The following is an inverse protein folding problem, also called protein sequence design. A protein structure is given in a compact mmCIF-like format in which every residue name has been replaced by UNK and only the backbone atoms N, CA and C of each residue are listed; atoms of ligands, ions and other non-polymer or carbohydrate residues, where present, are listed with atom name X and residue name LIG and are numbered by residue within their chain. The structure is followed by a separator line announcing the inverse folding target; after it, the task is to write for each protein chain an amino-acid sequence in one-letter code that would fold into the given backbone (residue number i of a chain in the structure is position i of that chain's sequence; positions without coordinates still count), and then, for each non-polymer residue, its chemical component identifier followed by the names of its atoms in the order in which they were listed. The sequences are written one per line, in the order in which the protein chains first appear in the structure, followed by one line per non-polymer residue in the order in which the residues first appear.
data_IF_909646664281
#
_entry.id   IF_909646664281
#
_cell.length_a   1.000
_cell.length_b   1.000
_cell.length_c   1.000
_cell.angle_alpha   90.00
_cell.angle_beta   90.00
_cell.angle_gamma   90.00
#
_symmetry.space_group_name_H-M   'P 1'
#
loop_
_entity.id
_entity.type
_entity.pdbx_description
1 polymer ?
#
# COMPACT_ATOMS: atom_id res chain seq x y z
N UNK A 1 17.50 4.71 5.35
CA UNK A 1 17.63 3.86 6.16
C UNK A 1 18.63 3.14 6.74
N UNK A 2 19.67 3.02 6.20
CA UNK A 2 21.44 2.18 6.24
C UNK A 2 22.40 3.65 5.83
N UNK A 3 22.68 4.93 6.54
CA UNK A 3 24.12 5.36 6.55
C UNK A 3 24.52 4.79 7.64
N UNK A 4 25.68 4.84 7.17
CA UNK A 4 26.95 4.20 7.86
C UNK A 4 27.58 4.51 9.63
N UNK A 5 26.86 5.88 9.93
CA UNK A 5 26.32 6.31 11.45
C UNK A 5 25.16 5.67 12.18
N UNK A 6 23.65 5.12 11.44
CA UNK A 6 22.38 4.71 12.11
C UNK A 6 22.96 3.18 12.08
N UNK A 7 24.09 2.58 11.43
CA UNK A 7 24.49 1.32 11.72
C UNK A 7 25.02 0.56 12.75
N UNK A 8 25.59 1.90 13.45
CA UNK A 8 26.48 1.95 14.77
C UNK A 8 25.73 2.22 16.14
N UNK A 9 24.24 2.76 16.23
CA UNK A 9 23.61 2.83 17.11
C UNK A 9 22.19 2.41 16.94
N UNK A 10 22.05 1.41 17.61
CA UNK A 10 20.86 0.19 17.33
C UNK A 10 19.40 1.73 17.42
N UNK A 11 20.07 2.72 18.71
CA UNK A 11 18.44 3.65 18.85
C UNK A 11 18.36 4.69 17.96
N UNK A 12 19.00 5.14 17.06
CA UNK A 12 18.78 5.66 15.75
C UNK A 12 17.90 4.93 14.44
N UNK A 13 17.99 3.74 14.78
CA UNK A 13 17.07 3.17 13.65
C UNK A 13 15.36 4.15 13.24
N UNK A 14 15.36 4.17 11.93
CA UNK A 14 14.09 4.58 12.06
C UNK A 14 12.78 3.18 12.06
N UNK A 15 11.86 3.52 11.95
CA UNK A 15 10.83 2.35 12.11
C UNK A 15 10.75 1.80 10.77
N UNK A 16 10.41 0.86 10.74
CA UNK A 16 9.93 0.29 9.10
C UNK A 16 8.96 -0.91 9.25
N UNK A 17 7.65 0.17 8.68
CA UNK A 17 6.05 -0.81 8.44
C UNK A 17 6.00 -2.07 7.67
N UNK A 18 5.44 -3.40 7.76
CA UNK A 18 4.95 -4.18 7.00
C UNK A 18 3.22 -4.71 7.05
N UNK A 19 3.01 -4.09 8.07
CA UNK A 19 1.30 -4.25 8.11
C UNK A 19 1.00 -4.31 6.79
N UNK A 20 -0.52 -4.58 6.90
CA UNK A 20 -1.45 -4.38 6.20
C UNK A 20 -2.41 -2.86 5.88
N UNK A 21 -1.73 -1.88 6.83
CA UNK A 21 -2.46 -0.63 7.11
C UNK A 21 -1.49 0.34 6.48
N UNK A 22 -0.54 0.71 7.56
CA UNK A 22 0.95 1.25 7.43
C UNK A 22 2.10 0.61 6.32
N UNK A 23 2.23 -0.37 5.92
CA UNK A 23 2.92 -0.84 5.04
C UNK A 23 3.33 -0.27 4.16
N UNK A 24 3.92 -0.11 3.23
CA UNK A 24 3.63 0.40 1.82
C UNK A 24 4.45 -0.78 0.89
N UNK A 25 3.97 -1.05 -0.15
CA UNK A 25 4.74 -1.89 -1.34
C UNK A 25 6.03 -2.36 -1.41
N UNK A 26 7.41 -1.93 -1.63
CA UNK A 26 8.53 -2.19 -2.01
C UNK A 26 8.65 -3.12 -0.05
N UNK A 27 8.49 -2.20 0.70
CA UNK A 27 8.84 -2.46 2.35
C UNK A 27 8.53 -3.89 2.79
N UNK A 28 6.49 -3.91 2.72
CA UNK A 28 6.11 -4.97 2.56
C UNK A 28 7.07 -6.21 1.83
N UNK A 29 7.46 -6.02 0.81
CA UNK A 29 7.78 -6.98 -0.26
C UNK A 29 9.11 -7.54 0.14
N UNK A 30 10.19 -6.73 0.68
CA UNK A 30 11.00 -6.85 0.86
C UNK A 30 10.70 -8.00 2.36
N UNK A 31 10.28 -7.44 3.24
CA UNK A 31 9.87 -8.26 4.83
C UNK A 31 9.10 -9.58 4.17
N UNK A 32 7.76 -9.79 3.65
CA UNK A 32 7.77 -10.98 2.88
C UNK A 32 8.86 -12.03 2.19
N UNK A 33 9.93 -11.07 1.26
CA UNK A 33 10.71 -12.19 1.03
C UNK A 33 11.52 -12.67 2.03
N UNK A 34 12.15 -12.09 3.04
CA UNK A 34 12.92 -12.47 3.88
C UNK A 34 12.36 -13.70 4.82
N UNK A 35 10.73 -13.52 5.06
CA UNK A 35 10.13 -14.83 6.06
C UNK A 35 9.76 -15.86 4.96
N UNK A 36 9.95 -15.54 4.09
CA UNK A 36 9.64 -16.94 2.69
C UNK A 36 8.13 -16.69 2.48
N UNK A 37 7.51 -15.53 2.82
CA UNK A 37 5.79 -15.35 2.44
C UNK A 37 5.45 -14.85 0.70
N UNK A 38 4.83 -15.67 0.21
CA UNK A 38 4.57 -15.15 -1.27
C UNK A 38 4.73 -13.47 -0.86
N UNK A 39 5.22 -12.90 -1.93
CA UNK A 39 4.66 -11.19 -2.48
C UNK A 39 2.86 -10.93 -2.60
N UNK A 40 2.71 -9.48 -2.06
CA UNK A 40 1.23 -9.99 -2.21
C UNK A 40 0.91 -8.59 -3.25
N UNK A 41 0.97 -9.16 -4.44
CA UNK A 41 0.37 -8.18 -5.65
C UNK A 41 -1.20 -8.44 -5.38
N UNK A 42 -1.81 -6.71 -5.47
CA UNK A 42 -3.23 -6.36 -5.26
C UNK A 42 -3.78 -6.35 -6.93
N UNK A 43 -4.69 -7.43 -6.94
CA UNK A 43 -5.49 -7.47 -8.38
C UNK A 43 -4.12 -8.06 -9.41
N UNK A 44 -3.87 -7.35 -10.28
CA UNK A 44 -2.53 -8.01 -11.76
C UNK A 44 -1.87 -7.05 -11.65
N UNK A 45 -1.69 -6.38 -10.13
CA UNK A 45 -0.45 -5.43 -10.07
C UNK A 45 0.36 -4.42 -10.91
N UNK A 46 -0.77 -3.77 -11.97
CA UNK A 46 -0.25 -2.79 -12.67
C UNK A 46 -0.56 -1.53 -12.66
N UNK A 47 -0.82 -1.22 -10.96
CA UNK A 47 -0.79 -0.15 -10.65
C UNK A 47 0.41 0.51 -10.61
N UNK A 48 0.51 1.57 -11.19
CA UNK A 48 1.78 2.72 -11.16
C UNK A 48 1.80 3.29 -10.35
N UNK A 49 2.85 3.73 -9.44
CA UNK A 49 2.73 4.77 -8.42
C UNK A 49 4.70 4.95 -8.67
N UNK A 50 4.69 6.00 -7.82
CA UNK A 50 5.84 7.37 -7.68
C UNK A 50 6.55 6.69 -6.87
N UNK A 51 7.66 6.57 -6.27
CA UNK A 51 8.29 5.97 -5.63
C UNK A 51 9.66 7.12 -5.65
N UNK A 52 10.74 6.92 -3.65
CA UNK A 52 11.72 7.76 -3.98
C UNK A 52 12.23 7.07 -2.64
N UNK A 53 13.87 7.23 -2.72
CA UNK A 53 14.50 7.13 -1.21
C UNK A 53 13.94 7.65 -0.16
N UNK A 54 14.08 7.33 1.38
CA UNK A 54 13.62 7.53 2.54
C UNK A 54 14.76 9.22 2.55
N UNK A 55 16.54 8.77 2.37
CA UNK A 55 17.63 9.67 2.07
C UNK A 55 16.96 10.85 0.82
N UNK A 56 16.21 11.23 0.51
CA UNK A 56 16.08 11.72 -0.95
C UNK A 56 14.56 12.52 -0.17
N UNK A 57 13.66 12.14 0.47
CA UNK A 57 12.90 12.30 1.34
C UNK A 57 12.83 13.60 2.44
N UNK A 58 14.04 13.38 2.96
CA UNK A 58 14.84 14.19 3.75
C UNK A 58 15.88 15.32 3.05
N UNK A 59 16.33 15.02 1.98
CA UNK A 59 17.18 15.70 0.93
C UNK A 59 16.37 17.38 0.12
N UNK A 60 15.17 16.32 -0.31
CA UNK A 60 13.31 17.22 -0.74
C UNK A 60 13.37 18.53 0.16
N UNK A 61 13.20 18.09 1.34
CA UNK A 61 12.51 18.77 2.70
C UNK A 61 14.03 19.89 2.87
N UNK A 62 15.15 19.71 2.83
CA UNK A 62 15.92 20.44 2.99
C UNK A 62 16.28 21.89 1.90
N UNK A 63 16.34 20.98 0.78
CA UNK A 63 15.63 21.68 -0.27
C UNK A 63 14.67 23.01 -0.20
N UNK A 64 13.95 22.26 0.15
CA UNK A 64 12.56 23.30 -0.46
C UNK A 64 12.83 24.16 1.32
N UNK A 65 13.17 24.16 2.56
CA UNK A 65 13.24 25.42 3.04
C UNK A 65 14.74 25.90 3.15
N UNK A 66 15.73 25.43 2.40
CA UNK A 66 16.99 26.39 1.89
C UNK A 66 16.35 26.81 1.05
N UNK A 67 15.72 27.10 -0.37
CA UNK A 67 15.04 27.92 -1.29
C UNK A 67 13.48 28.55 -0.61
N UNK A 68 12.81 28.60 0.14
CA UNK A 68 11.74 29.11 0.59
C UNK A 68 10.65 30.00 -0.54
N UNK A 69 9.63 29.77 -0.82
CA UNK A 69 8.64 30.49 -1.80
C UNK A 69 8.89 32.02 -1.26
N UNK A 70 8.54 33.15 -2.18
CA UNK A 70 8.58 34.19 -2.09
C UNK A 70 7.16 34.14 -1.15
N UNK A 71 6.72 35.54 -0.70
CA UNK A 71 5.66 36.00 -0.07
C UNK A 71 4.16 36.01 -0.97
N UNK A 72 3.34 35.67 -0.81
CA UNK A 72 2.29 35.16 -1.50
C UNK A 72 2.27 33.83 -2.56
N UNK A 73 3.04 33.43 -2.69
CA UNK A 73 3.56 32.15 -3.53
C UNK A 73 3.30 30.70 -2.94
N UNK A 74 2.13 29.98 -3.31
CA UNK A 74 1.80 28.44 -3.45
C UNK A 74 3.10 28.12 -4.53
N UNK A 75 3.75 27.09 -4.14
CA UNK A 75 4.34 26.20 -5.05
C UNK A 75 3.79 24.44 -4.56
N UNK A 76 4.15 23.91 -5.57
CA UNK A 76 3.55 22.54 -5.29
C UNK A 76 4.76 21.79 -6.42
N UNK A 77 5.49 20.60 -5.66
CA UNK A 77 6.09 19.92 -6.31
C UNK A 77 5.89 18.19 -5.94
N UNK A 78 6.52 17.45 -7.26
CA UNK A 78 5.35 16.50 -6.97
C UNK A 78 6.82 15.93 -6.80
N UNK A 79 6.94 15.30 -5.40
CA UNK A 79 7.78 14.71 -4.96
C UNK A 79 8.07 13.17 -5.01
N UNK A 80 9.06 12.91 -6.04
CA UNK A 80 9.55 11.15 -6.50
C UNK A 80 10.24 11.61 -7.34
N UNK A 81 11.48 10.24 -7.08
CA UNK A 81 12.44 10.04 -8.59
C UNK A 81 12.10 9.03 -9.47
N UNK A 82 11.28 8.03 -8.89
CA UNK A 82 10.87 6.88 -10.40
C UNK A 82 9.50 6.82 -10.32
N UNK A 83 9.36 5.75 -11.38
CA UNK A 83 7.70 5.20 -11.25
C UNK A 83 7.69 3.92 -11.67
N UNK A 84 6.97 3.08 -10.34
CA UNK A 84 7.34 1.79 -10.95
C UNK A 84 5.76 1.17 -11.03
N UNK A 85 5.67 0.18 -11.43
CA UNK A 85 4.15 -0.68 -11.61
C UNK A 85 4.56 -1.90 -9.69
N UNK A 86 3.47 -2.44 -9.36
CA UNK A 86 3.42 -2.68 -8.46
C UNK A 86 3.89 -4.13 -9.07
N UNK A 87 3.77 -5.03 -9.86
CA UNK A 87 4.32 -6.05 -10.67
C UNK A 87 5.73 -6.10 -10.76
N UNK A 88 6.51 -5.04 -11.62
CA UNK A 88 7.82 -4.56 -11.34
C UNK A 88 8.42 -3.92 -10.32
N UNK A 89 7.84 -4.26 -9.08
CA UNK A 89 8.37 -4.07 -7.87
C UNK A 89 8.72 -5.54 -7.06
N UNK A 90 7.79 -6.35 -7.32
CA UNK A 90 7.58 -7.55 -7.23
C UNK A 90 8.46 -8.69 -7.93
N UNK A 91 8.45 -8.27 -9.54
CA UNK A 91 10.33 -9.14 -9.70
C UNK A 91 11.13 -8.47 -9.31
N UNK A 92 11.52 -7.25 -8.99
CA UNK A 92 13.21 -6.52 -8.99
C UNK A 92 13.01 -7.42 -7.53
N UNK A 93 12.36 -7.01 -6.52
CA UNK A 93 12.64 -7.91 -5.31
C UNK A 93 13.00 -9.61 -5.34
N UNK A 94 12.23 -9.82 -6.10
CA UNK A 94 12.14 -11.82 -6.21
C UNK A 94 13.31 -12.19 -7.07
N UNK A 95 14.46 -10.84 -7.98
CA UNK A 95 15.54 -10.94 -8.19
C UNK A 95 16.38 -10.45 -7.24
N UNK A 96 16.12 -9.82 -6.46
CA UNK A 96 17.39 -9.24 -5.44
C UNK A 96 17.23 -10.15 -4.40
N UNK A 97 16.06 -10.64 -4.31
CA UNK A 97 16.02 -12.42 -2.87
C UNK A 97 16.79 -13.69 -4.03
N UNK A 98 16.68 -13.90 -5.20
CA UNK A 98 17.39 -15.02 -5.69
C UNK A 98 19.02 -14.61 -5.76
N UNK A 99 19.52 -13.83 -5.34
CA UNK A 99 20.83 -13.35 -5.33
C UNK A 99 21.46 -13.69 -3.92
N UNK A 100 20.11 -13.70 -3.25
CA UNK A 100 20.50 -14.36 -1.58
C UNK A 100 19.55 -15.24 -1.16
N UNK A 101 20.09 -16.27 -2.20
CA UNK A 101 19.03 -17.61 -1.65
C UNK A 101 17.52 -17.66 -0.84
N UNK A 102 16.83 -16.67 -1.36
CA UNK A 102 15.61 -16.51 -1.01
C UNK A 102 14.82 -17.23 -2.19
N UNK A 103 14.03 -18.29 -1.62
CA UNK A 103 12.61 -18.40 -2.48
C UNK A 103 11.72 -17.64 -2.63
N UNK A 104 11.81 -16.85 -3.23
CA UNK A 104 10.74 -15.22 -3.81
C UNK A 104 9.40 -15.34 -4.49
N UNK A 105 8.24 -16.05 -4.16
CA UNK A 105 6.96 -16.34 -4.55
C UNK A 105 6.53 -14.98 -5.18
N UNK A 106 5.67 -14.91 -6.03
CA UNK A 106 4.30 -13.50 -6.04
C UNK A 106 3.44 -14.32 -6.36
N UNK A 107 2.35 -13.55 -5.52
CA UNK A 107 0.86 -14.69 -5.32
C UNK A 107 -0.23 -13.05 -5.68
N UNK A 108 -0.63 -13.50 -6.26
CA UNK A 108 -2.07 -12.31 -6.67
C UNK A 108 -3.39 -12.49 -5.89
N UNK A 109 -3.18 -11.51 -4.84
CA UNK A 109 -4.70 -11.40 -4.32
C UNK A 109 -5.70 -11.14 -4.88
N UNK A 110 -6.44 -10.76 -4.15
CA UNK A 110 -7.95 -9.76 -4.47
C UNK A 110 -7.86 -8.76 -3.95
N UNK A 111 -8.16 -7.74 -4.93
CA UNK A 111 -7.54 -6.47 -4.77
C UNK A 111 -8.69 -5.94 -3.31
N UNK A 112 -7.84 -5.29 -2.00
CA UNK A 112 -8.86 -4.50 -1.30
C UNK A 112 -9.74 -3.44 -2.03
N UNK A 113 -8.86 -2.69 -2.24
CA UNK A 113 -9.14 -1.49 -3.07
C UNK A 113 -9.48 -1.17 -4.20
N UNK A 114 -10.60 -0.09 -4.12
CA UNK A 114 -11.01 0.57 -5.45
C UNK A 114 -9.98 1.37 -6.04
N UNK A 115 -9.62 0.53 -6.88
CA UNK A 115 -8.43 1.47 -7.85
C UNK A 115 -8.15 0.66 -9.44
N UNK A 116 -8.19 1.78 -10.43
CA UNK A 116 -7.39 0.98 -11.57
C UNK A 116 -5.99 0.29 -11.18
N UNK A 117 -6.62 -1.13 -12.15
CA UNK A 117 -5.27 -1.69 -12.08
C UNK A 117 -4.57 -2.04 -13.30
N UNK A 118 -4.61 -1.15 -14.43
CA UNK A 118 -3.79 -0.67 -15.41
C UNK A 118 -4.13 0.80 -15.57
N UNK A 119 -3.62 1.71 -15.77
CA UNK A 119 -3.80 2.96 -16.23
C UNK A 119 -2.73 3.87 -16.88
N UNK A 120 -2.62 4.63 -17.50
CA UNK A 120 -1.48 5.93 -17.67
C UNK A 120 -1.32 6.21 -16.89
N UNK A 121 -0.07 6.50 -16.99
CA UNK A 121 0.75 7.49 -15.50
C UNK A 121 2.21 8.00 -16.41
N UNK A 122 2.03 9.01 -15.87
CA UNK A 122 3.39 10.17 -16.61
C UNK A 122 3.80 11.32 -15.65
N UNK A 123 3.45 11.15 -14.64
CA UNK A 123 4.02 12.44 -13.69
C UNK A 123 5.44 13.30 -13.97
N UNK A 124 5.25 14.43 -14.21
CA UNK A 124 6.67 15.02 -13.86
C UNK A 124 6.91 15.61 -12.66
N UNK A 125 8.03 15.26 -12.52
CA UNK A 125 8.90 16.17 -11.04
C UNK A 125 10.13 16.88 -11.27
N UNK A 126 10.45 17.64 -12.12
CA UNK A 126 11.74 18.55 -12.62
C UNK A 126 12.05 19.32 -11.68
N UNK A 127 11.09 19.85 -10.96
CA UNK A 127 11.30 21.13 -9.60
C UNK A 127 12.24 20.89 -8.73
N UNK A 128 11.81 19.66 -8.23
CA UNK A 128 13.26 19.49 -6.89
C UNK A 128 14.47 19.45 -7.44
N UNK A 129 14.57 18.69 -8.83
CA UNK A 129 15.93 18.39 -9.28
C UNK A 129 16.25 19.83 -9.82
N UNK A 130 15.49 20.84 -10.62
CA UNK A 130 15.75 22.26 -10.48
C UNK A 130 16.64 22.75 -9.66
N UNK A 131 15.89 22.53 -8.30
CA UNK A 131 16.78 23.21 -7.17
C UNK A 131 17.78 22.32 -6.38
N UNK A 132 18.36 21.52 -7.28
CA UNK A 132 19.70 21.08 -6.94
C UNK A 132 19.93 19.16 -6.20
N UNK A 133 18.79 18.48 -6.10
CA UNK A 133 18.44 17.33 -5.60
C UNK A 133 18.88 16.44 -6.97
N UNK A 134 19.90 15.50 -6.02
CA UNK A 134 21.00 14.57 -6.48
C UNK A 134 19.70 13.23 -6.31
N UNK A 135 19.20 12.47 -6.84
CA UNK A 135 18.39 11.34 -6.38
C UNK A 135 19.18 9.82 -6.36
N UNK A 136 18.68 9.22 -5.38
CA UNK A 136 18.87 7.60 -4.86
C UNK A 136 18.23 7.39 -5.51
N UNK A 137 18.72 6.47 -7.11
CA UNK A 137 17.63 5.78 -7.53
C UNK A 137 17.85 4.44 -6.91
N UNK A 138 16.71 3.30 -7.02
CA UNK A 138 16.62 2.46 -7.22
C UNK A 138 17.66 1.55 -7.35
N UNK A 139 18.36 0.97 -6.65
CA UNK A 139 19.55 0.15 -7.13
C UNK A 139 19.57 -1.35 -6.71
N UNK A 140 19.95 -2.45 -7.16
CA UNK A 140 20.38 -3.43 -7.10
C UNK A 140 20.99 -3.70 -5.44
N UNK A 141 21.71 -2.94 -5.69
CA UNK A 141 22.70 -2.53 -4.02
C UNK A 141 21.94 -2.37 -2.95
N UNK A 142 20.32 -1.16 -3.30
CA UNK A 142 19.77 -0.71 -2.55
C UNK A 142 18.67 -2.10 -1.85
N UNK A 143 18.08 -2.53 -3.06
CA UNK A 143 17.65 -4.01 -2.52
C UNK A 143 18.15 -4.79 -1.53
N UNK A 144 19.22 -5.40 -1.97
CA UNK A 144 20.30 -6.44 -1.06
C UNK A 144 20.64 -5.28 0.51
N UNK A 145 20.91 -4.47 0.45
CA UNK A 145 20.86 -3.92 1.44
C UNK A 145 19.32 -3.97 2.67
N UNK A 146 18.18 -3.18 1.91
CA UNK A 146 17.11 -2.95 2.78
C UNK A 146 16.56 -5.03 2.81
N UNK A 147 16.82 -5.94 1.70
CA UNK A 147 16.68 -7.49 2.14
C UNK A 147 17.37 -7.96 3.49
N UNK A 148 19.03 -7.36 3.27
CA UNK A 148 19.40 -7.89 4.59
C UNK A 148 19.48 -7.62 6.02
N UNK A 149 18.41 -6.17 6.13
CA UNK A 149 17.80 -5.70 7.06
C UNK A 149 16.79 -6.40 7.43
N UNK A 150 16.09 -6.98 6.61
CA UNK A 150 15.03 -7.46 6.61
C UNK A 150 15.15 -8.66 7.46
N UNK A 151 15.92 -9.76 6.84
CA UNK A 151 16.76 -10.87 7.31
C UNK A 151 17.17 -10.81 8.34
N UNK A 152 17.84 -9.87 8.85
CA UNK A 152 18.32 -9.26 10.28
C UNK A 152 16.80 -9.54 11.31
N UNK A 153 16.21 -9.08 11.29
CA UNK A 153 14.89 -8.70 11.90
C UNK A 153 13.61 -9.86 11.73
N UNK A 154 13.78 -10.79 10.77
CA UNK A 154 13.24 -11.65 10.96
C UNK A 154 11.85 -12.17 11.14
N UNK A 155 12.51 -12.52 12.61
CA UNK A 155 11.93 -13.06 13.63
C UNK A 155 11.15 -11.85 14.63
N UNK A 156 11.31 -10.85 14.57
CA UNK A 156 10.54 -9.91 14.35
C UNK A 156 8.73 -9.88 13.74
N UNK A 157 8.71 -10.31 13.15
CA UNK A 157 7.69 -10.22 12.28
C UNK A 157 6.56 -11.01 12.58
N UNK A 158 6.01 -10.58 13.21
CA UNK A 158 3.84 -10.52 12.92
C UNK A 158 3.14 -11.22 11.49
N UNK A 159 3.20 -12.64 11.23
CA UNK A 159 2.73 -13.06 10.28
C UNK A 159 1.29 -12.57 10.20
N UNK A 160 0.53 -12.58 11.13
CA UNK A 160 -0.99 -12.12 11.24
C UNK A 160 -1.06 -10.90 10.57
N UNK A 161 0.01 -9.89 10.91
CA UNK A 161 -0.60 -8.50 9.91
C UNK A 161 -0.13 -8.55 8.42
N UNK A 162 -0.18 -9.89 8.06
CA UNK A 162 0.82 -9.27 6.34
C UNK A 162 -0.46 -9.52 5.43
N UNK A 163 -1.49 -9.85 5.28
CA UNK A 163 -2.26 -9.65 4.62
C UNK A 163 -3.36 -8.63 4.87
N UNK A 164 -4.05 -7.89 3.98
CA UNK A 164 -4.78 -6.66 4.00
C UNK A 164 -5.92 -7.22 4.76
N UNK A 165 -6.87 -6.64 5.56
CA UNK A 165 -7.40 -6.73 6.89
C UNK A 165 -8.96 -5.79 6.29
N UNK A 166 -8.76 -4.71 5.85
CA UNK A 166 -9.54 -3.67 5.19
C UNK A 166 -9.81 -3.91 3.39
N UNK A 167 -11.40 -4.15 3.47
CA UNK A 167 -11.96 -3.91 2.10
C UNK A 167 -12.80 -2.71 1.55
N UNK A 168 -12.42 -2.19 0.86
CA UNK A 168 -12.91 -0.37 0.50
C UNK A 168 -14.29 -1.11 -0.27
N UNK A 169 -14.30 -2.45 -0.60
CA UNK A 169 -15.71 -2.75 -1.41
C UNK A 169 -16.66 -2.83 -0.49
N UNK A 170 -17.95 -1.94 -0.99
CA UNK A 170 -19.23 -1.83 -0.26
C UNK A 170 -19.67 -3.08 -0.59
N UNK A 171 -20.15 -3.66 0.83
CA UNK A 171 -20.72 -4.64 1.05
C UNK A 171 -22.07 -4.01 0.11
N UNK A 172 -22.61 -4.73 -0.84
CA UNK A 172 -24.38 -5.09 -0.73
C UNK A 172 -24.63 -5.10 0.51
N UNK A 173 -25.48 -4.27 1.49
CA UNK A 173 -26.27 -4.47 2.67
C UNK A 173 -27.45 -5.05 1.57
N UNK A 174 -27.39 -6.94 1.94
CA UNK A 174 -28.69 -7.47 1.41
C UNK A 174 -29.42 -7.28 2.92
N UNK A 175 -30.46 -6.27 2.29
CA UNK A 175 -31.28 -5.30 3.12
C UNK A 175 -32.54 -7.24 2.93
N UNK A 176 -32.47 -7.62 3.90
CA UNK A 176 -33.41 -9.22 3.92
C UNK A 176 -34.65 -8.64 3.76
N UNK A 177 -35.46 -8.62 2.67
CA UNK A 177 -36.87 -8.53 2.92
C UNK A 177 -37.83 -9.23 3.76
N UNK A 178 -37.25 -9.49 5.25
CA UNK A 178 -38.12 -9.86 6.14
C UNK A 178 -39.26 -8.88 6.23
N UNK A 179 -39.06 -7.37 5.98
CA UNK A 179 -40.40 -6.35 5.88
C UNK A 179 -41.39 -6.46 5.13
N UNK A 180 -41.25 -7.38 3.95
CA UNK A 180 -42.07 -7.47 3.01
C UNK A 180 -43.03 -8.53 3.06
N UNK A 181 -42.38 -9.48 3.94
CA UNK A 181 -42.81 -10.53 4.64
C UNK A 181 -43.76 -10.98 5.49
N UNK A 182 -43.85 -9.14 6.58
CA UNK A 182 -44.47 -8.80 7.77
C UNK A 182 -45.76 -7.90 6.83
N UNK A 183 -45.41 -6.87 6.60
CA UNK A 183 -46.67 -6.57 5.68
C UNK A 183 -47.72 -6.95 4.62
N UNK A 184 -46.98 -7.84 4.37
CA UNK A 184 -48.19 -9.22 3.40
C UNK A 184 -48.96 -9.84 4.70
N UNK A 185 -48.54 -9.88 5.74
CA UNK A 185 -49.18 -11.11 6.75
C UNK A 185 -50.16 -10.33 7.41
N UNK A 186 -49.75 -9.15 8.01
CA UNK A 186 -50.69 -8.29 8.50
C UNK A 186 -52.02 -7.76 7.72
N UNK A 187 -51.74 -7.16 7.02
CA UNK A 187 -52.78 -7.00 5.54
C UNK A 187 -53.84 -8.14 5.30
N UNK A 188 -53.58 -9.48 5.40
CA UNK A 188 -54.22 -10.23 4.95
C UNK A 188 -54.67 -10.85 6.15
N UNK A 189 -54.19 -10.46 7.60
CA UNK A 189 -54.86 -10.70 8.74
C UNK A 189 -56.12 -9.71 9.29
N UNK A 190 -55.81 -8.63 8.78
CA UNK A 190 -56.88 -7.63 8.69
C UNK A 190 -57.97 -7.61 7.90
N UNK A 191 -57.94 -8.05 6.53
CA UNK A 191 -58.81 -8.28 5.40
C UNK A 191 -59.77 -9.65 6.24
N UNK A 192 -59.29 -10.55 6.21
CA UNK A 192 -59.96 -11.86 7.22
C UNK A 192 -60.97 -11.43 8.61
N UNK A 193 -60.30 -10.55 9.41
CA UNK A 193 -61.34 -9.66 10.16
C UNK A 193 -62.75 -9.07 9.59
N UNK A 194 -62.12 -8.25 8.75
CA UNK A 194 -63.30 -7.42 7.69
C UNK A 194 -64.63 -8.32 7.23
N UNK A 195 -63.79 -8.91 6.50
CA UNK A 195 -65.13 -10.32 6.03
C UNK A 195 -65.99 -11.14 7.03
N UNK A 196 -65.04 -11.25 8.07
CA UNK A 196 -66.01 -11.84 9.31
C UNK A 196 -67.11 -11.35 10.33
N UNK A 197 -67.08 -9.94 9.50
CA UNK A 197 -68.15 -9.22 10.13
C UNK A 197 -69.45 -8.63 9.48
N UNK A 198 -69.37 -8.91 8.52
CA UNK A 198 -70.31 -8.74 7.36
C UNK A 198 -71.07 -10.00 6.99
N UNK A 199 -71.25 -11.34 7.57
CA UNK A 199 -71.83 -12.31 7.49
C UNK A 199 -72.29 -12.72 9.16
N UNK A 200 -73.28 -11.64 10.03
CA UNK A 200 -74.11 -11.55 10.65
C UNK A 200 -75.45 -10.63 10.99
#
# INVERSE_FOLDING_TARGET
LLDDEIIKDELLINRLDYDGVFGTALNRFCIQAAIGHPLTVYGSGGQTRAFLDIRDTVRCMELAIANPAEAGKFRVFNQFTEMFSVADLAKMVQKAGKTMDLDVKISNLDNPRVELEQHYFNAKNTNLLDLGLKPHYLSDSLLDSLLNFAIKYQERVDKNQILPKVSWHREKTQQSDSAQNTIVSKTKETNKELDSVQVQ
#
